data_IF_964645870254
#
_entry.id   IF_964645870254
#
_cell.length_a   1.000
_cell.length_b   1.000
_cell.length_c   1.000
_cell.angle_alpha   90.00
_cell.angle_beta   90.00
_cell.angle_gamma   90.00
#
_symmetry.space_group_name_H-M   'P 1'
#
loop_
_entity.id
_entity.type
_entity.pdbx_description
1 polymer ?
#
# COMPACT_ATOMS: atom_id res chain seq x y z
N UNK A 1 -12.06 10.29 -35.15
CA UNK A 1 -12.83 10.46 -34.75
C UNK A 1 -12.80 9.60 -33.09
N UNK A 2 -12.94 10.15 -31.82
CA UNK A 2 -12.40 9.65 -30.72
C UNK A 2 -13.62 8.43 -30.37
N UNK A 3 -13.60 7.43 -31.42
CA UNK A 3 -15.21 6.53 -30.93
C UNK A 3 -14.57 5.32 -30.05
N UNK A 4 -13.43 4.77 -30.18
CA UNK A 4 -12.72 3.57 -29.74
C UNK A 4 -11.82 3.77 -28.68
N UNK A 5 -11.11 4.37 -28.73
CA UNK A 5 -10.21 4.61 -27.59
C UNK A 5 -11.36 5.39 -26.23
N UNK A 6 -12.37 6.35 -26.62
CA UNK A 6 -13.24 6.47 -25.50
C UNK A 6 -13.64 5.39 -25.23
N UNK A 7 -14.36 4.69 -25.95
CA UNK A 7 -14.83 3.22 -25.39
C UNK A 7 -14.00 2.39 -24.18
N UNK A 8 -12.87 1.96 -24.98
CA UNK A 8 -11.71 1.14 -23.75
C UNK A 8 -12.04 2.12 -22.86
N UNK A 9 -11.40 3.55 -22.59
CA UNK A 9 -11.19 3.86 -21.19
C UNK A 9 -12.67 3.95 -20.57
N UNK A 10 -13.80 3.79 -21.03
CA UNK A 10 -14.89 3.90 -20.45
C UNK A 10 -14.59 2.11 -19.64
N UNK A 11 -14.75 1.17 -20.41
CA UNK A 11 -14.60 -0.27 -19.78
C UNK A 11 -13.05 -0.23 -19.05
N UNK A 12 -12.88 0.10 -18.87
CA UNK A 12 -11.63 0.26 -18.42
C UNK A 12 -11.67 0.49 -16.68
N UNK A 13 -11.95 2.39 -17.00
CA UNK A 13 -13.00 2.51 -15.83
C UNK A 13 -13.88 1.87 -15.12
N UNK A 14 -14.69 1.37 -15.49
CA UNK A 14 -15.98 0.79 -14.90
C UNK A 14 -15.06 -0.64 -13.95
N UNK A 15 -14.21 -1.21 -14.90
CA UNK A 15 -13.73 -2.42 -14.54
C UNK A 15 -13.17 -2.16 -13.53
N UNK A 16 -11.99 -0.82 -12.94
CA UNK A 16 -11.07 -0.27 -11.68
C UNK A 16 -12.58 -0.36 -10.54
N UNK A 17 -13.56 0.89 -10.76
CA UNK A 17 -14.19 0.73 -10.05
C UNK A 17 -15.11 -0.56 -9.51
N UNK A 18 -15.38 -1.58 -9.90
CA UNK A 18 -15.64 -2.71 -9.52
C UNK A 18 -14.95 -3.44 -8.83
N UNK A 19 -13.51 -3.27 -9.36
CA UNK A 19 -12.68 -3.74 -8.35
C UNK A 19 -12.11 -3.09 -7.04
N UNK A 20 -12.16 -1.69 -7.11
CA UNK A 20 -12.53 -0.88 -5.66
C UNK A 20 -13.60 -1.18 -4.80
N UNK A 21 -14.72 -1.53 -5.61
CA UNK A 21 -15.60 -2.55 -4.83
C UNK A 21 -15.65 -3.18 -3.74
N UNK A 22 -15.09 -4.25 -5.07
CA UNK A 22 -14.48 -5.65 -4.16
C UNK A 22 -13.53 -5.63 -2.99
N UNK A 23 -12.58 -4.87 -3.12
CA UNK A 23 -11.77 -4.61 -1.56
C UNK A 23 -12.02 -3.67 -0.83
N UNK A 24 -13.20 -2.95 -0.83
CA UNK A 24 -13.48 -2.15 0.38
C UNK A 24 -14.43 -3.21 0.92
N UNK A 25 -14.85 -4.15 0.20
CA UNK A 25 -16.06 -5.29 0.38
C UNK A 25 -15.17 -6.04 1.37
N UNK A 26 -13.84 -6.31 1.25
CA UNK A 26 -13.25 -6.94 1.68
C UNK A 26 -12.33 -6.96 3.05
N UNK A 27 -11.97 -5.23 2.82
CA UNK A 27 -12.02 -4.22 4.16
C UNK A 27 -12.87 -4.37 5.07
N UNK A 28 -14.16 -4.34 4.57
CA UNK A 28 -15.34 -4.40 5.49
C UNK A 28 -15.50 -5.61 5.98
N UNK A 29 -15.83 -6.70 5.42
CA UNK A 29 -15.86 -8.02 6.14
C UNK A 29 -14.34 -8.26 6.93
N UNK A 30 -13.61 -7.69 7.19
CA UNK A 30 -12.48 -8.07 7.69
C UNK A 30 -12.48 -7.17 9.08
N UNK A 31 -13.00 -6.24 9.07
CA UNK A 31 -13.29 -5.64 10.15
C UNK A 31 -14.36 -5.96 10.68
N UNK A 32 -15.15 -6.64 10.16
CA UNK A 32 -16.54 -7.73 10.69
C UNK A 32 -15.86 -8.73 11.61
N UNK A 33 -14.28 -9.36 10.82
CA UNK A 33 -14.35 -10.74 11.60
C UNK A 33 -13.51 -10.49 12.53
N UNK A 34 -12.79 -9.29 12.72
CA UNK A 34 -12.19 -8.79 13.65
C UNK A 34 -13.17 -8.24 15.12
N UNK A 35 -14.14 -7.74 14.64
CA UNK A 35 -15.23 -8.06 15.93
C UNK A 35 -15.65 -9.14 16.68
N UNK A 36 -15.47 -9.93 15.77
CA UNK A 36 -15.79 -11.63 15.84
C UNK A 36 -14.29 -12.55 16.65
N UNK A 37 -13.05 -11.61 16.52
CA UNK A 37 -12.37 -12.28 17.29
C UNK A 37 -11.35 -13.52 16.57
N UNK A 38 -12.40 -13.10 14.91
CA UNK A 38 -11.27 -14.26 14.29
C UNK A 38 -10.45 -13.48 13.07
N UNK A 39 -9.40 -13.10 13.88
CA UNK A 39 -7.96 -12.35 13.33
C UNK A 39 -7.49 -13.29 12.44
N UNK A 40 -7.28 -14.18 12.04
CA UNK A 40 -7.26 -14.96 10.83
C UNK A 40 -7.48 -14.56 9.89
N UNK A 41 -8.67 -14.96 9.97
CA UNK A 41 -9.66 -14.44 8.80
C UNK A 41 -9.69 -13.35 8.42
N UNK A 42 -9.38 -12.08 9.37
CA UNK A 42 -9.25 -10.81 9.64
C UNK A 42 -7.65 -10.22 8.53
N UNK A 43 -6.91 -10.80 9.32
CA UNK A 43 -5.74 -10.53 8.32
C UNK A 43 -5.86 -11.34 6.74
N UNK A 44 -6.40 -12.31 6.48
CA UNK A 44 -5.78 -12.21 5.40
C UNK A 44 -6.90 -11.82 4.69
N UNK A 45 -7.74 -11.31 4.81
CA UNK A 45 -9.04 -9.87 4.49
C UNK A 45 -8.49 -8.78 3.84
N UNK A 46 -7.57 -8.44 4.86
CA UNK A 46 -7.05 -6.89 4.87
C UNK A 46 -5.29 -7.25 4.16
N UNK A 47 -5.08 -7.88 4.32
CA UNK A 47 -4.06 -8.22 3.33
C UNK A 47 -4.36 -8.76 1.89
N UNK A 48 -5.58 -9.24 1.60
CA UNK A 48 -5.67 -9.05 -0.08
C UNK A 48 -6.39 -7.61 -0.52
N UNK A 49 -7.47 -6.83 0.46
CA UNK A 49 -7.50 -5.81 0.39
C UNK A 49 -6.50 -5.04 0.37
N UNK A 50 -5.63 -4.94 1.17
CA UNK A 50 -4.25 -3.97 1.14
C UNK A 50 -3.39 -3.88 -0.43
N UNK A 51 -3.45 -5.52 -1.00
CA UNK A 51 -3.01 -5.65 -1.80
C UNK A 51 -3.78 -5.13 -3.25
N UNK A 52 -4.91 -5.29 -3.28
CA UNK A 52 -5.84 -4.47 -3.99
C UNK A 52 -5.84 -2.98 -3.78
N UNK A 53 -5.55 -2.45 -2.89
CA UNK A 53 -5.13 -0.88 -2.86
C UNK A 53 -3.93 -0.43 -3.17
N UNK A 54 -2.63 -1.22 -3.25
CA UNK A 54 -1.71 -1.02 -3.49
C UNK A 54 -1.52 -0.72 -4.98
N UNK A 55 -2.15 -1.68 -5.94
CA UNK A 55 -2.22 -1.86 -7.09
C UNK A 55 -2.99 -0.96 -7.67
N UNK A 56 -3.91 -0.42 -6.83
CA UNK A 56 -5.15 1.06 -7.90
C UNK A 56 -4.58 2.03 -7.01
N UNK A 57 -3.52 2.15 -6.44
CA UNK A 57 -3.04 3.56 -6.11
C UNK A 57 -4.12 4.14 -4.91
N UNK A 58 -4.91 3.35 -4.16
CA UNK A 58 -5.69 4.13 -2.97
C UNK A 58 -4.79 4.46 -2.04
N UNK A 59 -4.64 5.10 -1.76
CA UNK A 59 -3.41 5.63 -0.40
C UNK A 59 -4.13 5.42 0.86
N UNK A 60 -5.46 6.00 0.73
CA UNK A 60 -6.30 6.21 2.13
C UNK A 60 -6.80 4.70 3.07
N UNK A 61 -6.95 4.18 1.96
CA UNK A 61 -7.73 2.52 2.08
C UNK A 61 -6.65 1.99 2.47
N UNK A 62 -5.60 1.74 1.59
CA UNK A 62 -4.13 1.23 1.91
C UNK A 62 -3.91 1.07 2.91
N UNK A 63 -3.73 2.92 3.52
CA UNK A 63 -3.33 2.90 5.11
C UNK A 63 -4.53 2.35 6.12
N UNK A 64 -5.42 2.48 5.85
CA UNK A 64 -6.74 1.84 6.68
C UNK A 64 -6.07 0.86 7.06
N UNK A 65 -5.85 -0.54 6.09
CA UNK A 65 -6.13 -2.03 5.81
C UNK A 65 -4.44 -1.94 6.94
N UNK A 66 -3.25 -1.22 6.73
CA UNK A 66 -2.00 -0.94 7.26
C UNK A 66 -2.15 -1.00 8.75
N UNK A 67 -3.17 0.00 9.41
CA UNK A 67 -3.14 0.27 10.47
C UNK A 67 -4.11 -1.23 11.00
N UNK A 68 -5.36 -1.82 10.81
CA UNK A 68 -5.73 -2.67 10.92
C UNK A 68 -4.91 -3.99 11.61
N UNK A 69 -3.73 -4.37 10.41
CA UNK A 69 -2.89 -5.54 11.00
C UNK A 69 -1.52 -4.99 11.76
N UNK A 70 -1.44 -3.41 11.42
CA UNK A 70 -0.59 -3.20 12.81
C UNK A 70 -1.43 -2.95 14.62
N UNK A 71 -2.32 -2.89 14.57
CA UNK A 71 -3.17 -2.93 15.72
C UNK A 71 -4.06 -4.72 15.94
N UNK A 72 -3.44 -5.29 15.02
CA UNK A 72 -3.53 -6.72 15.18
C UNK A 72 -2.09 -7.08 15.76
N UNK A 73 -1.04 -7.26 15.17
CA UNK A 73 -0.36 -7.21 15.56
C UNK A 73 0.29 -6.76 16.83
N UNK A 74 -0.10 -5.62 17.37
CA UNK A 74 0.34 -5.00 18.59
C UNK A 74 -0.68 -6.13 19.41
N UNK A 75 -1.74 -6.51 19.11
CA UNK A 75 -2.63 -7.43 20.23
C UNK A 75 -2.31 -8.80 20.24
N UNK A 76 -0.95 -9.28 19.48
CA UNK A 76 -0.71 -10.43 19.38
C UNK A 76 0.97 -10.73 20.20
N UNK A 77 1.14 -9.00 20.80
CA UNK A 77 2.50 -9.12 21.39
C UNK A 77 3.51 -8.67 20.20
N UNK A 78 3.61 -8.37 19.23
CA UNK A 78 4.28 -7.91 17.72
C UNK A 78 4.14 -6.59 18.27
N UNK A 79 5.11 -5.76 18.67
CA UNK A 79 5.21 -4.17 18.52
C UNK A 79 6.28 -3.61 17.51
N UNK A 80 7.57 -4.21 17.03
CA UNK A 80 8.34 -3.97 16.06
C UNK A 80 7.22 -4.04 14.81
N UNK A 81 6.46 -5.13 13.93
CA UNK A 81 5.60 -5.75 12.77
C UNK A 81 4.53 -4.41 13.01
N UNK A 82 3.88 -4.07 13.87
CA UNK A 82 3.27 -2.98 14.97
C UNK A 82 3.36 -1.56 14.34
N UNK A 83 4.94 -1.32 14.89
CA UNK A 83 5.68 -0.19 14.77
C UNK A 83 5.69 0.22 13.15
N UNK A 84 6.02 -1.13 12.51
CA UNK A 84 6.63 -0.93 11.16
C UNK A 84 5.05 -0.54 10.02
N UNK A 85 3.94 -0.87 10.02
CA UNK A 85 3.12 -0.81 9.94
C UNK A 85 2.27 0.56 9.82
N UNK A 86 2.76 1.10 10.79
CA UNK A 86 1.84 2.33 11.61
C UNK A 86 2.74 3.18 10.58
N UNK A 87 4.18 3.42 10.64
CA UNK A 87 4.60 4.29 9.97
C UNK A 87 4.53 4.09 8.56
N UNK A 88 5.01 3.05 7.60
CA UNK A 88 4.52 3.01 6.28
C UNK A 88 3.16 3.33 6.33
N UNK A 89 1.94 3.70 7.12
CA UNK A 89 0.55 3.78 6.62
C UNK A 89 0.34 5.51 7.49
N UNK A 90 1.68 6.02 7.65
CA UNK A 90 1.82 7.47 7.77
C UNK A 90 1.58 8.34 7.02
N UNK A 91 2.98 7.95 5.79
CA UNK A 91 2.75 8.77 4.48
C UNK A 91 1.78 8.63 3.58
N UNK A 92 1.18 7.76 3.62
CA UNK A 92 -0.23 7.49 3.09
C UNK A 92 -1.74 8.22 3.46
N UNK A 93 -1.65 8.60 4.68
CA UNK A 93 -2.55 9.18 5.46
C UNK A 93 -2.15 10.99 5.08
N UNK A 94 -1.17 11.54 4.84
CA UNK A 94 -0.73 12.82 4.72
C UNK A 94 -1.13 12.59 3.14
N UNK A 95 -0.77 11.82 2.49
CA UNK A 95 -1.28 11.70 0.96
C UNK A 95 -2.73 12.41 0.69
N UNK A 96 -3.66 11.69 1.29
CA UNK A 96 -4.77 12.01 1.63
C UNK A 96 -5.51 12.52 2.42
N UNK A 97 -4.54 13.19 3.07
CA UNK A 97 -5.15 14.59 4.10
C UNK A 97 -6.00 14.10 4.57
N UNK A 98 -5.63 13.01 5.36
CA UNK A 98 -6.35 12.54 6.31
C UNK A 98 -5.44 12.98 7.85
N UNK A 99 -5.80 14.18 8.19
CA UNK A 99 -4.80 14.80 9.65
C UNK A 99 -5.60 13.95 11.01
N UNK A 100 -6.71 13.57 10.89
CA UNK A 100 -7.18 12.63 12.18
C UNK A 100 -6.71 11.44 12.45
N UNK A 101 -6.30 11.00 11.87
CA UNK A 101 -5.75 9.39 10.99
C UNK A 101 -4.13 9.54 11.62
N UNK A 102 -3.55 10.67 11.51
CA UNK A 102 -1.99 10.93 11.38
C UNK A 102 -1.71 10.96 12.87
N UNK A 103 -2.87 11.86 13.39
CA UNK A 103 -3.18 11.49 15.37
C UNK A 103 -3.18 10.71 15.77
N UNK A 104 -3.78 10.28 14.90
CA UNK A 104 -4.52 8.30 15.79
C UNK A 104 -2.91 7.39 15.55
N UNK A 105 -2.00 7.81 14.83
CA UNK A 105 -0.73 7.07 14.77
C UNK A 105 0.07 7.61 15.40
N UNK A 106 0.21 8.79 15.55
CA UNK A 106 0.88 9.12 16.87
C UNK A 106 0.61 8.95 18.20
N UNK A 107 -0.60 8.48 18.55
CA UNK A 107 -1.18 8.41 19.73
C UNK A 107 -0.97 6.86 19.87
N UNK A 108 -1.02 6.08 18.65
CA UNK A 108 -0.50 4.26 18.53
C UNK A 108 1.17 4.33 18.99
N UNK A 109 1.73 4.80 18.40
CA UNK A 109 3.54 5.45 18.62
C UNK A 109 3.96 5.62 19.77
N UNK A 110 3.11 6.35 20.57
CA UNK A 110 3.63 6.80 21.63
C UNK A 110 3.22 6.32 22.54
N UNK A 111 2.32 5.27 22.86
CA UNK A 111 2.48 4.26 23.78
C UNK A 111 2.65 2.73 23.44
N UNK A 112 4.12 2.91 22.99
CA UNK A 112 5.05 1.68 22.83
C UNK A 112 6.16 2.24 23.41
N UNK A 113 6.23 1.14 24.26
CA UNK A 113 7.89 1.53 24.96
C UNK A 113 9.03 1.83 24.03
N UNK A 114 9.74 2.62 24.81
CA UNK A 114 11.28 3.64 24.19
C UNK A 114 12.14 2.05 23.89
N UNK A 115 12.15 1.42 24.29
CA UNK A 115 13.18 0.42 24.04
C UNK A 115 13.05 -0.40 22.89
N UNK A 116 12.03 -0.66 22.49
CA UNK A 116 11.50 -1.09 20.90
C UNK A 116 10.94 0.19 20.06
N UNK A 117 10.58 0.93 20.16
CA UNK A 117 11.24 1.92 19.45
C UNK A 117 12.54 2.87 18.77
N UNK A 118 13.38 2.49 20.14
CA UNK A 118 14.83 2.61 19.78
C UNK A 118 15.51 1.07 18.98
N UNK A 119 14.69 -0.19 19.40
CA UNK A 119 15.00 -1.26 18.48
C UNK A 119 14.98 -0.81 16.77
N UNK A 120 13.28 -0.18 16.81
CA UNK A 120 12.87 -0.14 15.69
C UNK A 120 13.94 0.77 14.48
N UNK A 121 14.14 2.04 15.16
CA UNK A 121 14.84 2.76 14.54
C UNK A 121 16.23 2.31 14.10
N UNK A 122 16.94 1.40 15.05
CA UNK A 122 17.88 0.65 14.72
C UNK A 122 18.19 -0.17 12.96
N UNK A 123 16.88 -0.95 13.74
CA UNK A 123 16.79 -1.42 12.05
C UNK A 123 16.52 -0.91 10.94
N UNK A 124 15.62 0.08 11.25
CA UNK A 124 15.98 1.07 9.86
C UNK A 124 17.22 1.87 9.21
N UNK A 125 17.92 2.04 10.71
CA UNK A 125 19.02 2.49 10.29
C UNK A 125 20.21 1.39 9.46
N UNK A 126 20.03 0.42 10.14
CA UNK A 126 20.97 -0.40 9.88
C UNK A 126 20.38 -1.41 8.13
N UNK A 127 19.49 -1.09 8.00
CA UNK A 127 18.81 -1.37 6.54
C UNK A 127 19.84 -0.03 5.69
N UNK A 128 18.88 1.19 5.73
CA UNK A 128 19.84 2.51 5.20
C UNK A 128 21.25 2.14 4.92
N UNK A 129 21.80 1.93 6.04
CA UNK A 129 23.36 1.52 5.97
C UNK A 129 23.96 0.88 4.66
N UNK A 130 22.71 -0.65 4.95
CA UNK A 130 23.23 -1.70 4.04
C UNK A 130 22.85 -1.47 2.83
N UNK A 131 21.70 -0.02 2.45
CA UNK A 131 21.64 0.27 0.97
C UNK A 131 22.93 0.95 0.56
N UNK A 132 23.81 0.53 -0.30
CA UNK A 132 25.04 1.39 -1.17
C UNK A 132 24.74 2.70 -1.50
N UNK A 133 24.67 3.83 -0.41
CA UNK A 133 25.01 4.74 -1.59
C UNK A 133 25.71 4.95 -2.64
N UNK A 134 24.90 4.68 -3.85
CA UNK A 134 25.65 4.27 -5.48
C UNK A 134 24.56 4.73 -6.59
N UNK A 135 23.80 6.05 -6.81
CA UNK A 135 23.45 6.82 -8.13
C UNK A 135 22.77 5.67 -8.67
N UNK A 136 21.40 6.21 -8.73
CA UNK A 136 21.04 6.55 -9.95
C UNK A 136 20.71 8.17 -10.35
N UNK A 137 21.83 8.34 -10.84
CA UNK A 137 21.43 9.53 -11.82
C UNK A 137 20.77 9.20 -13.06
N UNK A 138 19.71 10.21 -12.96
CA UNK A 138 18.57 10.08 -14.04
C UNK A 138 20.00 10.56 -15.46
N UNK A 139 20.31 9.50 -16.15
CA UNK A 139 21.26 10.21 -17.34
C UNK A 139 20.81 8.45 -18.06
N UNK A 140 20.69 7.88 -19.50
CA UNK A 140 20.86 7.04 -20.06
C UNK A 140 19.72 6.23 -19.76
N UNK A 141 18.34 6.47 -20.04
CA UNK A 141 17.05 5.78 -20.75
C UNK A 141 16.93 6.39 -22.31
N UNK A 142 17.98 6.52 -22.82
CA UNK A 142 17.83 7.24 -24.26
C UNK A 142 18.83 6.09 -25.52
N UNK A 143 18.24 5.06 -25.73
CA UNK A 143 18.31 3.91 -26.59
C UNK A 143 18.35 2.89 -26.85
N UNK A 144 17.82 1.87 -27.85
CA UNK A 144 16.73 1.08 -27.92
C UNK A 144 15.44 1.12 -27.55
N UNK A 145 14.91 1.84 -28.33
CA UNK A 145 13.38 1.49 -28.59
C UNK A 145 13.92 1.01 -30.77
N UNK A 146 14.46 0.45 -30.81
CA UNK A 146 14.11 -0.68 -32.02
C UNK A 146 12.66 -0.50 -32.46
N UNK A 147 12.07 0.00 -33.43
CA UNK A 147 11.02 0.02 -34.23
C UNK A 147 11.51 -0.86 -35.25
N UNK A 148 10.86 -2.19 -35.09
CA UNK A 148 10.76 -2.86 -35.89
C UNK A 148 8.83 -2.46 -36.55
N UNK A 149 9.59 -1.95 -37.53
CA UNK A 149 8.47 -1.39 -38.31
C UNK A 149 8.33 -2.61 -39.45
N UNK A 150 7.59 -3.81 -39.43
CA UNK A 150 7.39 -4.66 -40.64
C UNK A 150 6.47 -3.98 -41.43
N UNK A 151 7.47 -3.84 -42.59
CA UNK A 151 6.80 -3.61 -44.14
C UNK A 151 6.13 -4.75 -44.61
N UNK A 152 4.74 -4.67 -44.35
CA UNK A 152 3.90 -5.66 -45.20
C UNK A 152 3.37 -4.94 -46.62
N UNK A 153 4.83 -4.92 -47.04
CA UNK A 153 4.65 -4.85 -48.66
C UNK A 153 5.06 -6.04 -49.16
N UNK A 154 4.24 -7.26 -49.78
CA UNK A 154 4.48 -7.96 -51.12
C UNK A 154 2.66 -8.37 -51.56
N UNK A 155 2.94 -7.93 -52.88
CA UNK A 155 1.97 -7.97 -54.26
C UNK A 155 0.80 -9.04 -54.02
#
# INVERSE_FOLDING_TARGET
>A
MPGETGRFLLAHSLKQKEKLGIHKGLQFIGDVFLQENDEVTAISLFTLALQGFTVMDVHRSRAECMIRLGDISKKNGDLLNALELWELARPLFVRSSQTKQIQAIDERMSGVNEDVKEQYQNQVRLVELSVPAGKVTEEEVDSEIELELDEAEVE
#
